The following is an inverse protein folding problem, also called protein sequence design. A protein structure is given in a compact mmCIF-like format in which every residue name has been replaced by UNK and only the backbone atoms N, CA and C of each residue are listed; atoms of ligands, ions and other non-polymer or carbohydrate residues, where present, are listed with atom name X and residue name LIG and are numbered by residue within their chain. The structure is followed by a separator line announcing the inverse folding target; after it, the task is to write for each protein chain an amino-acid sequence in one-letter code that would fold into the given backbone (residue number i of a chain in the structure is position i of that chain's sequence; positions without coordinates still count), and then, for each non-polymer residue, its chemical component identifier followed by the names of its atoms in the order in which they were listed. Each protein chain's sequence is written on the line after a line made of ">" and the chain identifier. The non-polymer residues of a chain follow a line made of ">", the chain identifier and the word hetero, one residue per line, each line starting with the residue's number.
data_IF_992611401483
#
_entry.id   IF_992611401483
#
_cell.length_a   1.000
_cell.length_b   1.000
_cell.length_c   1.000
_cell.angle_alpha   90.00
_cell.angle_beta   90.00
_cell.angle_gamma   90.00
#
_symmetry.space_group_name_H-M   'P 1'
#
loop_
_entity.id
_entity.type
_entity.pdbx_description
1 polymer ?
#
# COMPACT_ATOMS: atom_id res chain seq x y z
N UNK A 1 25.25 5.27 -1.67
CA UNK A 1 24.31 4.08 -2.33
C UNK A 1 23.47 3.57 -1.44
N UNK A 2 22.01 4.41 -1.01
CA UNK A 2 20.99 4.14 -0.55
C UNK A 2 19.46 4.52 -0.79
N UNK A 3 19.76 5.15 -2.12
CA UNK A 3 18.74 5.96 -2.65
C UNK A 3 17.77 5.32 -3.86
N UNK A 4 18.67 3.99 -4.54
CA UNK A 4 17.53 3.24 -5.38
C UNK A 4 16.51 2.48 -4.10
N UNK A 5 16.40 1.83 -3.34
CA UNK A 5 15.67 1.32 -2.64
C UNK A 5 14.80 2.36 -2.08
N UNK A 6 14.46 3.92 -2.08
CA UNK A 6 13.44 4.61 -1.85
C UNK A 6 12.32 4.84 -3.19
N UNK A 7 13.31 4.89 -4.24
CA UNK A 7 12.49 5.26 -5.41
C UNK A 7 11.54 4.14 -5.78
N UNK A 8 11.87 2.92 -5.10
CA UNK A 8 11.01 1.34 -5.78
C UNK A 8 9.48 1.81 -4.83
N UNK A 9 9.94 2.07 -3.45
CA UNK A 9 8.52 1.75 -2.72
C UNK A 9 7.77 3.25 -3.38
N UNK A 10 6.86 3.22 -3.72
CA UNK A 10 5.92 4.63 -3.84
C UNK A 10 5.94 5.47 -2.68
N UNK A 11 6.99 6.45 -2.90
CA UNK A 11 6.71 7.57 -1.89
C UNK A 11 5.55 8.29 -2.11
N UNK A 12 4.71 8.29 -1.31
CA UNK A 12 3.82 8.99 -1.23
C UNK A 12 4.36 10.54 -1.75
N UNK A 13 3.77 11.24 -2.54
CA UNK A 13 4.97 12.70 -2.73
C UNK A 13 4.02 13.48 -2.00
N UNK A 14 4.87 14.49 -1.29
CA UNK A 14 4.33 15.11 0.05
C UNK A 14 3.58 16.03 -0.70
N UNK A 15 2.25 16.18 -1.10
CA UNK A 15 1.58 17.26 -1.38
C UNK A 15 0.80 17.75 -0.11
N UNK A 16 0.64 18.72 0.21
CA UNK A 16 -0.09 19.39 1.05
C UNK A 16 -1.46 19.03 1.33
N UNK A 17 -2.11 17.78 1.80
CA UNK A 17 -3.51 18.21 1.97
C UNK A 17 -3.54 17.66 3.90
N UNK A 18 -4.41 18.28 4.64
CA UNK A 18 -4.15 17.92 6.13
C UNK A 18 -4.64 16.70 6.08
N UNK A 19 -4.43 15.86 7.17
CA UNK A 19 -4.37 14.60 7.65
C UNK A 19 -4.12 13.15 6.72
N UNK A 20 -2.90 13.58 6.63
CA UNK A 20 -2.44 12.46 5.74
C UNK A 20 -2.09 10.84 6.81
N UNK A 21 -3.69 10.15 6.79
CA UNK A 21 -3.39 8.99 7.33
C UNK A 21 -2.29 7.59 6.36
N UNK A 22 -1.86 6.90 6.73
CA UNK A 22 -1.53 5.77 6.26
C UNK A 22 -1.91 5.36 5.61
N UNK A 23 -1.89 4.62 4.55
CA UNK A 23 -2.85 3.79 3.99
C UNK A 23 -3.08 2.30 4.37
N UNK A 24 -4.57 2.53 5.15
CA UNK A 24 -5.32 1.27 5.47
C UNK A 24 -5.09 -0.23 4.52
N UNK A 25 -5.61 -0.08 3.68
CA UNK A 25 -5.53 -0.89 2.41
C UNK A 25 -5.13 -0.75 1.20
N UNK A 26 -5.18 -1.31 -0.14
CA UNK A 26 -5.03 -0.67 -1.84
C UNK A 26 -6.02 -0.01 -2.08
N UNK A 27 -6.63 0.06 -1.55
CA UNK A 27 -8.19 1.36 -2.18
C UNK A 27 -8.29 2.33 -1.63
N UNK A 28 -6.98 2.50 -0.53
CA UNK A 28 -6.66 3.53 -0.22
C UNK A 28 -5.14 4.44 -1.23
N UNK A 29 -4.79 2.88 -1.12
CA UNK A 29 -3.88 3.30 -2.06
C UNK A 29 -4.24 3.70 -3.79
N UNK A 30 -5.16 3.07 -4.25
CA UNK A 30 -5.89 3.52 -5.86
C UNK A 30 -6.07 4.75 -5.77
N UNK A 31 -6.87 5.17 -4.42
CA UNK A 31 -7.80 6.47 -4.08
C UNK A 31 -6.79 7.77 -3.84
N UNK A 32 -5.47 7.37 -3.74
CA UNK A 32 -4.56 8.00 -3.63
C UNK A 32 -3.44 8.72 -5.20
N UNK A 33 -4.08 7.47 -6.10
CA UNK A 33 -3.63 7.70 -7.79
C UNK A 33 -2.62 6.83 -7.75
N UNK A 34 -2.37 5.94 -7.08
CA UNK A 34 -1.23 4.50 -7.61
C UNK A 34 -2.30 3.29 -8.06
N UNK A 35 -2.28 3.22 -9.10
CA UNK A 35 -2.81 2.84 -10.40
C UNK A 35 -2.39 1.74 -10.87
N UNK A 36 -0.88 1.31 -10.53
CA UNK A 36 -0.59 -0.29 -10.34
C UNK A 36 -0.36 -1.22 -10.13
N UNK A 37 -0.63 -2.49 -10.72
CA UNK A 37 -0.64 -3.53 -9.30
C UNK A 37 1.16 -3.94 -9.13
N UNK A 38 1.03 -4.41 -7.92
CA UNK A 38 2.31 -4.62 -6.94
C UNK A 38 2.12 -4.59 -6.02
N UNK A 39 3.41 -4.96 -5.33
CA UNK A 39 3.69 -5.02 -3.60
C UNK A 39 3.71 -3.24 -3.10
N UNK A 40 2.97 -3.27 -2.31
CA UNK A 40 2.54 -1.94 -1.52
C UNK A 40 2.77 -2.24 0.03
N UNK A 41 3.00 -1.58 0.86
CA UNK A 41 3.39 -1.11 2.30
C UNK A 41 1.55 -0.40 3.07
N UNK A 42 0.79 -1.23 3.87
CA UNK A 42 -0.45 -0.78 4.49
C UNK A 42 -0.22 -0.35 5.69
N UNK A 43 -0.95 0.16 6.20
CA UNK A 43 -1.07 -0.33 7.85
C UNK A 43 -2.52 -0.01 8.43
N UNK A 44 -2.87 -1.37 8.32
CA UNK A 44 -4.32 -1.65 8.71
C UNK A 44 -4.37 -1.41 10.49
N UNK A 45 -5.21 -0.76 10.76
CA UNK A 45 -5.51 -0.46 12.34
C UNK A 45 -6.68 -1.48 12.59
N UNK A 46 -6.24 -2.48 13.31
CA UNK A 46 -6.30 -3.87 13.71
C UNK A 46 -5.17 -4.26 14.79
N UNK A 47 -6.18 -4.59 15.80
CA UNK A 47 -5.63 -5.16 16.95
C UNK A 47 -4.96 -6.78 16.66
N UNK A 48 -5.27 -7.26 15.37
CA UNK A 48 -4.73 -8.69 14.83
C UNK A 48 -3.23 -8.05 14.50
N UNK A 49 -2.76 -7.09 14.14
CA UNK A 49 -1.11 -6.49 13.26
C UNK A 49 -0.62 -5.64 13.95
N UNK A 50 -1.48 -5.55 15.28
CA UNK A 50 -0.85 -4.47 16.58
C UNK A 50 -0.24 -3.18 15.83
N UNK A 51 -1.18 -2.38 14.81
CA UNK A 51 -0.91 -0.86 13.79
C UNK A 51 0.61 -1.67 13.48
N UNK A 52 1.17 -2.76 12.99
CA UNK A 52 2.75 -2.76 12.26
C UNK A 52 2.12 -2.57 11.07
N UNK A 53 2.92 -2.45 10.07
CA UNK A 53 2.83 -2.23 8.81
C UNK A 53 2.71 -3.78 8.07
N UNK A 54 2.01 -4.09 6.71
CA UNK A 54 2.06 -5.03 6.31
C UNK A 54 2.41 -5.12 4.58
N UNK A 55 3.33 -5.96 3.99
CA UNK A 55 3.46 -6.17 2.62
C UNK A 55 2.54 -6.42 1.98
N UNK A 56 1.57 -6.28 1.00
CA UNK A 56 0.69 -6.57 0.44
C UNK A 56 1.08 -6.60 -1.13
N UNK A 57 0.10 -7.29 -1.55
CA UNK A 57 -0.24 -6.96 -3.06
C UNK A 57 -1.35 -6.52 -3.66
N UNK A 58 -1.14 -5.48 -3.82
CA UNK A 58 -1.97 -4.56 -4.43
C UNK A 58 -2.71 -4.84 -5.76
N UNK A 59 -3.95 -5.48 -6.06
CA UNK A 59 -4.35 -5.39 -7.75
C UNK A 59 -5.30 -4.77 -7.88
N UNK A 60 -4.43 -3.54 -8.94
CA UNK A 60 -5.26 -2.43 -9.77
C UNK A 60 -5.62 -2.16 -10.59
N UNK A 61 -5.52 -3.52 -11.64
CA UNK A 61 -5.80 -3.62 -12.95
C UNK A 61 -7.14 -4.17 -12.94
N UNK A 62 -7.58 -5.69 -11.84
CA UNK A 62 -8.58 -6.54 -11.76
C UNK A 62 -10.03 -5.42 -11.49
N UNK A 63 -11.04 -5.45 -12.14
CA UNK A 63 -12.45 -4.74 -12.16
C UNK A 63 -12.58 -3.71 -11.14
N UNK A 64 -11.81 -2.59 -11.98
CA UNK A 64 -11.28 -1.59 -11.19
C UNK A 64 -10.28 -1.06 -10.25
N UNK A 65 -10.01 -2.27 -9.66
CA UNK A 65 -8.36 -2.43 -9.02
C UNK A 65 -9.01 -1.94 -7.19
N UNK A 66 -7.72 -1.82 -6.82
CA UNK A 66 -7.83 -1.34 -5.61
C UNK A 66 -7.70 -2.72 -4.40
N UNK A 67 -7.91 -3.93 -4.62
CA UNK A 67 -7.63 -5.53 -4.26
C UNK A 67 -6.47 -5.86 -3.71
N UNK A 68 -6.72 -6.06 -2.21
CA UNK A 68 -5.91 -6.50 -1.14
C UNK A 68 -5.74 -8.04 -1.54
N UNK A 69 -4.57 -8.45 -2.10
CA UNK A 69 -4.39 -9.59 -2.08
C UNK A 69 -3.08 -10.19 -1.05
N UNK A 70 -3.56 -11.41 -0.31
CA UNK A 70 -2.49 -11.39 0.76
C UNK A 70 -1.45 -12.64 -0.27
N UNK A 71 0.03 -12.33 0.55
CA UNK A 71 1.11 -13.60 0.03
C UNK A 71 0.69 -14.67 0.61
N UNK A 72 -0.42 -15.29 0.38
CA UNK A 72 -0.31 -16.69 0.90
C UNK A 72 1.26 -17.26 0.95
N UNK A 73 1.67 -17.48 1.86
CA UNK A 73 2.28 -18.33 1.82
C UNK A 73 1.90 -19.99 2.26
N UNK A 74 2.31 -20.86 0.44
CA UNK A 74 1.38 -21.63 1.12
C UNK A 74 2.92 -22.43 1.70
N UNK A 75 2.03 -23.17 2.91
CA UNK A 75 2.90 -24.24 4.02
C UNK A 75 3.25 -25.38 3.08
#
# INVERSE_FOLDING_TARGET
>A
MITKAKLYYPMSPIISQNNISSPIDCADILRNGYNKSGVYVIWPKSRLTNDRPLNVFCDMDTDGGGWTVRFSVSF
#
